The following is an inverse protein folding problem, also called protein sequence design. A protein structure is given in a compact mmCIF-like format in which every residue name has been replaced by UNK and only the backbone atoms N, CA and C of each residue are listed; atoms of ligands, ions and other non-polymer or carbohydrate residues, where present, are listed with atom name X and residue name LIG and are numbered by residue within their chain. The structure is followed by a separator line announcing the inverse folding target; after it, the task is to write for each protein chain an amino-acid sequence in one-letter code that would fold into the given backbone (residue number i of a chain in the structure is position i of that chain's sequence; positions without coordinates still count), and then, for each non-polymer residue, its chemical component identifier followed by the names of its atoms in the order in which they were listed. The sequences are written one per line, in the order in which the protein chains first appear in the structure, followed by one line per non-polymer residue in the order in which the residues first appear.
data_IF_897449694883
#
_entry.id   IF_897449694883
#
_cell.length_a   1.000
_cell.length_b   1.000
_cell.length_c   1.000
_cell.angle_alpha   90.00
_cell.angle_beta   90.00
_cell.angle_gamma   90.00
#
_symmetry.space_group_name_H-M   'P 1'
#
loop_
_entity.id
_entity.type
_entity.pdbx_description
1 polymer ?
#
# COMPACT_ATOMS: atom_id res chain seq x y z
N UNK A 1 -8.20 -6.80 15.77
CA UNK A 1 -7.48 -7.00 14.36
C UNK A 1 -8.86 -7.12 13.53
N UNK A 2 -8.96 -5.33 13.43
CA UNK A 2 -9.60 -4.71 12.83
C UNK A 2 -9.25 -4.46 11.01
N UNK A 3 -8.44 -4.62 11.00
CA UNK A 3 -7.48 -4.33 10.05
C UNK A 3 -7.24 -2.73 9.73
N UNK A 4 -6.91 -3.00 7.55
CA UNK A 4 -6.83 -1.43 7.18
C UNK A 4 -8.27 -1.69 5.96
N UNK A 5 -8.36 -0.12 5.61
CA UNK A 5 -9.12 -0.32 4.62
C UNK A 5 -8.47 0.51 3.39
N UNK A 6 -8.34 -0.37 2.19
CA UNK A 6 -7.30 0.26 1.24
C UNK A 6 -8.36 1.66 0.24
N UNK A 7 -7.66 2.74 -0.26
CA UNK A 7 -8.34 3.34 -1.14
C UNK A 7 -8.26 2.86 -2.11
N UNK A 8 -8.84 2.93 -2.78
CA UNK A 8 -8.95 2.81 -4.51
C UNK A 8 -9.29 4.12 -5.66
N UNK A 9 -8.60 3.60 -6.61
CA UNK A 9 -8.37 4.74 -7.78
C UNK A 9 -10.07 5.26 -8.09
N UNK A 10 -10.61 4.33 -7.87
CA UNK A 10 -12.17 4.26 -8.18
C UNK A 10 -12.76 5.03 -9.76
N UNK A 11 -11.80 4.17 -10.65
CA UNK A 11 -11.52 4.20 -12.46
C UNK A 11 -12.17 3.14 -13.01
N UNK A 12 -12.98 3.25 -13.89
CA UNK A 12 -13.14 2.07 -14.55
C UNK A 12 -12.15 1.14 -15.06
N UNK A 13 -11.89 0.49 -15.03
CA UNK A 13 -11.02 -1.21 -15.26
C UNK A 13 -10.33 -1.69 -14.15
N UNK A 14 -10.70 -0.96 -12.95
CA UNK A 14 -9.66 -0.79 -11.35
C UNK A 14 -10.15 -2.39 -11.12
N UNK A 15 -11.48 -2.89 -10.64
CA UNK A 15 -11.94 -4.01 -10.49
C UNK A 15 -12.12 -5.07 -11.33
N UNK A 16 -12.07 -4.76 -12.32
CA UNK A 16 -12.55 -5.30 -13.72
C UNK A 16 -10.91 -6.35 -13.81
N UNK A 17 -10.00 -5.71 -13.90
CA UNK A 17 -8.42 -6.14 -13.95
C UNK A 17 -8.07 -7.00 -12.42
N UNK A 18 -8.81 -6.45 -11.81
CA UNK A 18 -8.43 -6.77 -10.58
C UNK A 18 -7.48 -8.48 -10.62
N UNK A 19 -6.12 -8.82 -10.28
CA UNK A 19 -5.19 -10.18 -9.97
C UNK A 19 -4.95 -10.29 -11.93
N UNK A 20 -5.76 -9.34 -12.69
CA UNK A 20 -5.31 -9.54 -13.90
C UNK A 20 -4.34 -8.43 -14.40
N UNK A 21 -3.65 -7.83 -13.87
CA UNK A 21 -2.63 -7.26 -14.69
C UNK A 21 -3.05 -5.45 -13.04
N UNK A 22 -4.09 -5.59 -12.51
CA UNK A 22 -4.14 -4.41 -11.35
C UNK A 22 -3.67 -5.17 -10.07
N UNK A 23 -2.70 -4.77 -9.55
CA UNK A 23 -2.02 -4.97 -7.94
C UNK A 23 -2.44 -3.83 -7.10
N UNK A 24 -2.82 -4.32 -5.48
CA UNK A 24 -2.00 -3.34 -4.28
C UNK A 24 -1.21 -3.74 -3.25
N UNK A 25 0.13 -4.46 -4.08
CA UNK A 25 1.15 -5.04 -2.48
C UNK A 25 2.07 -5.08 -4.12
N UNK A 26 2.99 -4.36 -4.29
CA UNK A 26 4.37 -4.55 -4.88
C UNK A 26 5.15 -5.68 -4.72
N UNK A 27 5.22 -6.22 -2.87
CA UNK A 27 6.14 -6.95 -2.70
C UNK A 27 5.35 -8.54 -2.79
N UNK A 28 4.11 -8.71 -3.36
CA UNK A 28 2.89 -9.72 -3.35
C UNK A 28 3.93 -10.24 -4.67
N UNK A 29 2.98 -8.96 -5.47
CA UNK A 29 2.48 -9.06 -6.97
C UNK A 29 3.73 -9.34 -7.60
N UNK A 30 4.82 -8.30 -7.37
CA UNK A 30 6.12 -7.72 -8.13
C UNK A 30 6.97 -8.78 -8.84
N UNK A 31 7.00 -10.14 -8.52
CA UNK A 31 7.48 -11.23 -8.96
C UNK A 31 7.05 -11.41 -10.62
N UNK A 32 5.73 -11.41 -10.63
CA UNK A 32 5.20 -11.98 -11.92
C UNK A 32 5.24 -10.89 -12.73
N UNK A 33 5.61 -9.52 -12.71
CA UNK A 33 5.95 -8.33 -13.68
C UNK A 33 7.32 -8.16 -14.48
N UNK A 34 8.27 -9.64 -13.66
CA UNK A 34 9.52 -9.30 -14.08
C UNK A 34 9.60 -9.17 -15.89
N UNK A 35 10.45 -8.24 -16.43
CA UNK A 35 10.10 -7.82 -17.50
C UNK A 35 9.23 -7.50 -18.19
N UNK A 36 8.85 -6.79 -17.93
CA UNK A 36 7.16 -5.80 -18.09
C UNK A 36 6.99 -4.39 -18.08
N UNK A 37 6.72 -3.96 -18.34
CA UNK A 37 6.16 -2.23 -18.57
C UNK A 37 5.04 -2.11 -17.06
N UNK A 38 5.62 -1.75 -16.11
CA UNK A 38 4.35 -1.07 -14.99
C UNK A 38 4.20 -0.20 -15.04
N UNK A 39 2.96 0.55 -14.17
CA UNK A 39 2.89 1.52 -12.92
C UNK A 39 2.74 1.42 -12.43
N UNK A 40 3.21 2.09 -11.37
CA UNK A 40 2.60 2.58 -10.04
C UNK A 40 2.17 3.87 -9.37
N UNK A 41 1.28 3.51 -9.22
CA UNK A 41 0.03 5.29 -8.82
C UNK A 41 -0.21 5.36 -7.61
N UNK A 42 0.67 6.63 -6.96
CA UNK A 42 0.43 6.43 -5.25
C UNK A 42 1.54 7.36 -5.04
N UNK A 43 1.04 9.12 -4.45
CA UNK A 43 2.29 9.55 -3.85
C UNK A 43 2.57 9.76 -2.25
N UNK A 44 2.48 8.42 -1.84
CA UNK A 44 3.34 8.48 -0.51
C UNK A 44 4.33 7.67 -0.83
N UNK A 45 5.15 7.57 0.80
CA UNK A 45 6.53 6.68 0.60
C UNK A 45 6.21 5.12 0.23
N UNK A 46 5.43 4.58 0.43
CA UNK A 46 4.93 3.27 0.26
C UNK A 46 4.97 2.69 -1.76
N UNK A 47 4.83 4.02 -1.85
CA UNK A 47 4.60 3.88 -3.85
C UNK A 47 6.11 4.42 -4.04
N UNK A 48 7.17 5.14 -3.33
CA UNK A 48 8.17 5.10 -3.77
C UNK A 48 9.16 4.09 -3.75
N UNK A 49 8.71 3.66 -2.55
CA UNK A 49 9.44 1.87 -2.06
C UNK A 49 9.18 1.06 -3.25
N UNK A 50 7.90 1.33 -3.63
CA UNK A 50 7.49 0.19 -4.89
C UNK A 50 8.33 0.44 -6.34
N UNK A 51 8.26 1.65 -6.18
CA UNK A 51 9.07 1.89 -7.54
C UNK A 51 10.34 1.69 -7.88
N UNK A 52 10.93 1.95 -6.71
CA UNK A 52 12.67 1.03 -6.31
C UNK A 52 12.47 -0.35 -6.62
N UNK A 53 11.45 -0.95 -5.72
CA UNK A 53 11.51 -2.63 -5.82
C UNK A 53 11.37 -3.34 -7.18
N UNK A 54 10.11 -2.32 -8.15
CA UNK A 54 9.96 -3.16 -8.93
C UNK A 54 10.76 -2.57 -9.82
N UNK A 55 11.55 -1.31 -10.55
CA UNK A 55 12.70 -0.93 -11.34
C UNK A 55 14.04 -1.92 -11.27
N UNK A 56 14.20 -3.14 -10.22
CA UNK A 56 14.91 -3.90 -10.20
C UNK A 56 14.94 -5.26 -11.11
N UNK A 57 13.75 -5.37 -11.42
CA UNK A 57 13.34 -6.93 -11.53
C UNK A 57 12.04 -6.10 -12.87
N UNK A 58 11.20 -5.08 -13.35
CA UNK A 58 10.52 -4.78 -14.40
C UNK A 58 11.57 -4.10 -15.57
N UNK A 59 10.49 -4.17 -16.70
CA UNK A 59 11.50 -3.36 -17.78
C UNK A 59 11.70 -1.79 -17.90
N UNK A 60 10.37 -1.79 -17.62
CA UNK A 60 10.04 -0.03 -17.42
C UNK A 60 8.83 0.09 -16.09
N UNK A 61 9.71 1.18 -15.25
CA UNK A 61 8.58 1.45 -13.98
C UNK A 61 7.98 3.21 -14.26
N UNK A 62 6.73 3.19 -14.75
CA UNK A 62 6.01 4.34 -14.78
C UNK A 62 5.35 4.86 -13.88
N UNK A 63 6.31 5.61 -12.50
CA UNK A 63 5.94 6.32 -11.18
C UNK A 63 4.79 7.47 -11.84
N UNK A 64 3.51 7.13 -10.90
CA UNK A 64 2.15 8.12 -11.58
C UNK A 64 1.51 8.86 -9.30
N UNK A 65 2.56 9.58 -9.12
CA UNK A 65 2.26 10.23 -8.17
C UNK A 65 0.93 10.96 -7.98
N UNK A 66 0.21 11.15 -9.12
CA UNK A 66 -0.90 12.26 -8.90
C UNK A 66 -0.50 13.43 -9.28
N UNK A 67 -1.49 14.41 -9.17
CA UNK A 67 -1.73 15.88 -9.35
C UNK A 67 -0.65 16.72 -8.36
N UNK A 68 -0.57 15.92 -7.20
CA UNK A 68 0.14 16.69 -6.39
C UNK A 68 1.54 16.34 -5.81
N UNK A 69 2.00 15.20 -6.74
CA UNK A 69 3.47 15.07 -6.83
C UNK A 69 3.87 13.99 -5.62
N UNK A 70 5.13 13.57 -5.55
CA UNK A 70 5.50 13.14 -4.21
C UNK A 70 6.36 14.37 -3.52
N UNK A 71 6.42 14.08 -2.34
CA UNK A 71 7.14 14.79 -1.39
C UNK A 71 8.63 14.90 -1.64
N UNK A 72 9.14 16.04 -1.90
CA UNK A 72 10.44 16.09 -1.61
C UNK A 72 11.89 15.48 -0.74
N UNK A 73 10.75 15.38 0.57
CA UNK A 73 11.43 14.81 1.51
C UNK A 73 11.78 13.14 1.37
N UNK A 74 11.30 12.86 0.27
CA UNK A 74 11.70 10.96 0.04
C UNK A 74 13.18 10.62 -0.36
N UNK A 75 14.27 10.52 0.26
CA UNK A 75 15.58 10.15 -0.18
C UNK A 75 15.80 9.45 -1.37
N UNK A 76 14.68 8.34 -1.59
CA UNK A 76 15.03 7.54 -2.63
C UNK A 76 14.35 8.20 -4.15
N UNK A 77 13.79 9.47 -4.00
CA UNK A 77 13.60 10.01 -5.40
C UNK A 77 15.54 10.77 -5.74
N UNK A 78 15.94 10.86 -5.04
CA UNK A 78 17.16 11.48 -5.81
C UNK A 78 18.09 10.46 -6.71
N UNK A 79 17.98 9.33 -6.49
CA UNK A 79 18.62 8.25 -6.77
C UNK A 79 17.23 7.27 -8.32
N UNK A 80 16.45 7.74 -7.85
CA UNK A 80 15.37 6.87 -8.64
C UNK A 80 14.88 7.68 -10.19
N UNK A 81 14.97 8.87 -9.62
CA UNK A 81 15.60 9.93 -11.04
C UNK A 81 16.70 10.18 -12.14
N UNK A 82 17.60 9.11 -11.60
CA UNK A 82 18.64 8.43 -12.62
C UNK A 82 18.51 7.52 -13.05
N UNK A 83 17.89 6.93 -12.33
CA UNK A 83 17.07 5.46 -13.05
C UNK A 83 16.86 5.58 -14.26
N UNK A 84 17.62 4.83 -15.47
CA UNK A 84 17.31 4.95 -16.88
C UNK A 84 15.42 3.75 -16.67
N UNK A 85 15.17 2.72 -15.94
CA UNK A 85 13.80 2.36 -15.71
C UNK A 85 13.23 2.81 -15.34
N UNK A 86 13.02 4.30 -14.75
CA UNK A 86 11.81 4.79 -13.94
C UNK A 86 11.75 6.04 -14.37
N UNK A 87 10.18 6.18 -14.80
CA UNK A 87 9.83 7.67 -15.14
C UNK A 87 8.77 7.61 -14.79
N UNK A 88 9.19 9.04 -14.75
CA UNK A 88 8.14 10.16 -13.57
C UNK A 88 6.97 10.68 -14.18
N UNK A 89 5.85 10.08 -14.34
CA UNK A 89 4.28 11.13 -14.69
C UNK A 89 3.83 11.96 -13.93
N UNK A 90 4.43 13.47 -13.31
CA UNK A 90 3.61 14.17 -12.90
C UNK A 90 2.52 14.84 -13.49
N UNK A 91 1.71 15.34 -12.52
CA UNK A 91 1.00 16.33 -13.09
C UNK A 91 -0.50 15.29 -13.77
N UNK A 92 -0.30 14.19 -13.48
CA UNK A 92 -1.59 13.17 -14.36
C UNK A 92 -2.28 12.20 -13.34
N UNK A 93 -3.50 12.12 -13.28
CA UNK A 93 -3.80 11.15 -12.76
C UNK A 93 -4.40 9.65 -13.49
N UNK A 94 -4.75 8.72 -13.50
CA UNK A 94 -5.22 7.41 -14.28
C UNK A 94 -6.59 7.70 -14.28
N UNK A 95 -7.15 7.75 -15.13
CA UNK A 95 -8.58 7.74 -15.57
C UNK A 95 -8.59 6.61 -15.57
N UNK A 96 -8.93 5.62 -16.33
CA UNK A 96 -9.30 4.44 -16.98
C UNK A 96 -8.41 3.46 -17.19
N UNK A 97 -8.40 1.67 -16.28
CA UNK A 97 -7.41 1.08 -17.01
C UNK A 97 -7.77 0.12 -17.67
N UNK A 98 -7.79 -0.16 -18.62
CA UNK A 98 -7.75 -1.19 -20.07
C UNK A 98 -6.89 -2.04 -20.74
N UNK A 99 -7.99 -3.03 -20.92
CA UNK A 99 -7.35 -4.34 -21.71
C UNK A 99 -8.07 -5.20 -22.43
N UNK A 100 -7.67 -6.45 -22.63
CA UNK A 100 -8.56 -7.38 -23.32
C UNK A 100 -9.19 -8.43 -21.91
N UNK A 101 -7.68 -9.47 -21.92
CA UNK A 101 -8.28 -10.13 -20.74
C UNK A 101 -7.23 -9.90 -19.92
N UNK A 102 -6.13 -9.26 -19.87
CA UNK A 102 -5.23 -8.44 -19.35
C UNK A 102 -5.28 -7.23 -18.90
N UNK A 103 -4.56 -6.18 -18.08
CA UNK A 103 -4.38 -4.71 -18.16
C UNK A 103 -3.39 -4.87 -19.82
N UNK A 104 -3.70 -3.69 -20.54
CA UNK A 104 -2.43 -3.38 -21.62
C UNK A 104 -2.55 -2.15 -21.76
N UNK A 105 -2.63 -1.04 -21.19
CA UNK A 105 -2.68 0.47 -21.01
C UNK A 105 -3.57 0.93 -19.90
N UNK A 106 -3.22 2.12 -19.55
CA UNK A 106 -3.78 3.41 -18.77
C UNK A 106 -4.43 4.38 -19.64
N UNK A 107 -5.51 5.34 -19.09
CA UNK A 107 -5.41 6.42 -19.62
C UNK A 107 -5.12 7.44 -18.79
N UNK A 108 -4.28 8.61 -19.28
CA UNK A 108 -4.12 9.37 -18.11
C UNK A 108 -5.01 11.00 -18.66
N UNK A 109 -5.28 11.53 -17.34
CA UNK A 109 -5.55 12.81 -17.37
C UNK A 109 -5.15 13.32 -16.99
N UNK A 110 -4.91 14.92 -17.30
CA UNK A 110 -3.85 16.09 -16.57
C UNK A 110 -2.77 17.09 -18.00
N UNK A 111 -1.96 17.43 -16.99
CA UNK A 111 -0.34 17.79 -17.95
C UNK A 111 -0.01 16.95 -19.25
N UNK A 112 0.14 15.11 -18.51
CA UNK A 112 0.31 14.42 -19.27
C UNK A 112 -0.72 12.99 -20.37
N UNK A 113 -2.02 13.61 -20.64
CA UNK A 113 -2.67 13.33 -21.24
C UNK A 113 -2.80 12.20 -22.39
N UNK A 114 -3.24 11.33 -22.16
CA UNK A 114 -3.34 10.20 -23.41
C UNK A 114 -3.27 8.84 -22.81
N UNK A 115 -2.76 7.58 -23.89
CA UNK A 115 -3.03 6.43 -23.47
C UNK A 115 -1.31 5.93 -23.64
N UNK A 116 -1.33 5.37 -22.37
CA UNK A 116 -0.25 4.45 -21.61
C UNK A 116 0.13 3.03 -21.79
N UNK A 117 0.40 2.72 -22.74
CA UNK A 117 0.96 1.02 -23.27
C UNK A 117 1.46 0.59 -21.73
N UNK A 118 1.22 -0.75 -20.92
CA UNK A 118 1.62 -1.40 -20.06
C UNK A 118 0.95 -2.89 -19.63
N UNK A 119 1.83 -3.31 -18.84
CA UNK A 119 1.65 -4.95 -18.76
C UNK A 119 0.65 -5.24 -17.51
N UNK A 120 0.61 -3.69 -16.39
CA UNK A 120 0.31 -4.06 -15.00
C UNK A 120 0.50 -2.39 -14.47
N UNK A 121 -0.31 -2.36 -13.21
CA UNK A 121 -0.34 -1.16 -12.74
C UNK A 121 -0.99 -1.64 -10.65
N UNK A 122 0.03 -1.37 -10.48
CA UNK A 122 0.13 -1.10 -8.95
C UNK A 122 -0.42 0.21 -8.10
N UNK A 123 -1.71 -0.40 -7.89
CA UNK A 123 -2.34 1.10 -6.75
C UNK A 123 -1.99 0.93 -5.53
N UNK A 124 -0.94 2.07 -5.12
CA UNK A 124 -0.33 2.26 -3.48
C UNK A 124 -0.66 3.20 -3.03
N UNK A 125 -2.03 3.32 -2.75
CA UNK A 125 -2.56 4.53 -2.09
C UNK A 125 -2.50 4.52 -0.39
N UNK A 126 -2.62 5.63 0.34
CA UNK A 126 -2.52 5.47 1.58
C UNK A 126 -3.52 4.86 2.37
N UNK A 127 -3.52 3.74 3.13
CA UNK A 127 -4.10 2.95 4.00
C UNK A 127 -5.02 3.88 4.78
N UNK A 128 -6.25 3.45 5.17
CA UNK A 128 -7.44 3.93 6.25
C UNK A 128 -7.47 2.96 7.27
N UNK A 129 -6.76 2.77 8.49
CA UNK A 129 -7.02 1.92 9.72
C UNK A 129 -8.52 2.02 9.92
N UNK A 130 -8.73 1.11 9.95
CA UNK A 130 -10.42 0.77 10.43
C UNK A 130 -10.19 1.37 12.49
N UNK A 131 -9.28 1.24 13.01
CA UNK A 131 -9.43 1.65 14.33
C UNK A 131 -10.44 2.92 15.10
N UNK A 132 -11.24 3.51 13.89
CA UNK A 132 -12.23 4.90 14.08
C UNK A 132 -13.27 3.88 15.32
N UNK A 133 -13.55 3.04 15.33
CA UNK A 133 -14.56 2.51 16.01
C UNK A 133 -13.96 2.23 17.35
N UNK A 134 -12.67 2.65 17.65
CA UNK A 134 -12.20 2.04 19.16
C UNK A 134 -11.50 3.88 19.49
N UNK A 135 -12.21 5.31 18.51
CA UNK A 135 -11.12 6.05 19.26
C UNK A 135 -12.05 6.74 20.38
N UNK A 136 -13.70 6.42 20.18
CA UNK A 136 -14.63 6.28 21.30
C UNK A 136 -14.07 5.46 22.58
N UNK A 137 -13.18 4.72 22.66
CA UNK A 137 -13.03 3.86 23.89
C UNK A 137 -11.69 4.39 24.66
N UNK A 138 -10.87 5.31 23.88
CA UNK A 138 -9.54 5.85 24.37
C UNK A 138 -8.33 5.41 23.98
N UNK A 139 -8.44 4.72 23.02
CA UNK A 139 -7.48 3.45 22.30
C UNK A 139 -6.17 4.37 21.38
N UNK A 140 -4.92 5.00 21.75
CA UNK A 140 -4.00 5.59 21.06
C UNK A 140 -3.74 5.35 20.35
N UNK A 141 -3.59 6.18 18.94
CA UNK A 141 -3.17 5.83 17.82
C UNK A 141 -1.94 6.83 17.47
N UNK A 142 -1.76 6.83 16.27
CA UNK A 142 -0.59 7.88 15.32
C UNK A 142 -1.64 8.89 14.72
N UNK A 143 -1.13 9.48 14.22
CA UNK A 143 -1.87 10.25 13.17
C UNK A 143 -2.41 9.87 12.05
N UNK A 144 -1.82 8.24 11.33
CA UNK A 144 -2.59 7.57 10.57
C UNK A 144 -3.62 7.27 10.81
N UNK A 145 -3.95 6.85 12.20
CA UNK A 145 -4.38 6.25 12.76
C UNK A 145 -4.36 4.60 13.16
N UNK A 146 -3.31 4.45 12.82
CA UNK A 146 -2.46 3.04 13.41
C UNK A 146 -2.68 2.80 14.93
N UNK A 147 -3.23 1.64 15.55
CA UNK A 147 -2.80 1.61 17.07
C UNK A 147 -1.48 1.43 17.29
N UNK A 148 -1.28 2.25 18.42
CA UNK A 148 -0.05 1.54 19.29
C UNK A 148 -0.15 0.77 20.05
N UNK A 149 0.91 -0.20 20.00
CA UNK A 149 1.07 -1.51 21.00
C UNK A 149 2.45 -1.42 21.44
N UNK A 150 2.46 -2.31 22.33
CA UNK A 150 3.67 -2.57 22.91
C UNK A 150 4.34 -3.89 22.64
N UNK A 151 5.61 -4.26 22.92
CA UNK A 151 5.95 -5.73 22.82
C UNK A 151 4.93 -6.67 22.92
N UNK A 152 4.31 -7.11 23.74
CA UNK A 152 3.41 -8.03 24.05
C UNK A 152 1.90 -7.72 23.33
N UNK A 153 2.02 -6.96 22.36
CA UNK A 153 0.63 -6.15 21.61
C UNK A 153 -0.31 -5.80 22.54
N UNK A 154 -0.24 -5.25 23.62
CA UNK A 154 -1.06 -4.39 25.05
C UNK A 154 -1.47 -2.88 24.14
N UNK A 155 -2.31 -2.62 24.10
CA UNK A 155 -2.66 -1.14 23.89
C UNK A 155 -2.55 -0.36 25.06
N UNK A 156 -2.82 1.04 25.03
CA UNK A 156 -2.51 1.70 26.50
C UNK A 156 -4.00 1.80 27.38
N UNK A 157 -4.82 0.84 26.75
CA UNK A 157 -5.89 0.04 27.44
C UNK A 157 -5.75 -1.02 27.96
N UNK A 158 -5.30 -0.96 29.52
CA UNK A 158 -5.00 -2.84 30.20
C UNK A 158 -6.54 -3.75 29.59
N UNK A 159 -5.92 -4.81 29.67
CA UNK A 159 -6.65 -6.16 28.53
C UNK A 159 -7.04 -6.00 27.23
N UNK A 160 -6.96 -4.40 26.87
CA UNK A 160 -6.77 -4.89 25.33
C UNK A 160 -5.80 -4.94 24.40
N UNK A 161 -5.96 -5.76 23.30
CA UNK A 161 -4.61 -5.93 22.34
C UNK A 161 -5.04 -6.05 21.29
N UNK A 162 -4.19 -5.22 20.28
CA UNK A 162 -4.71 -5.54 18.75
C UNK A 162 -3.02 -6.32 17.96
N UNK A 163 -3.79 -6.55 16.95
CA UNK A 163 -2.52 -7.07 16.19
C UNK A 163 -3.33 -7.05 14.38
N UNK A 164 -2.15 -7.34 13.75
CA UNK A 164 -2.30 -7.18 12.25
C UNK A 164 -2.15 -5.52 11.47
N UNK A 165 -2.66 -5.72 10.55
CA UNK A 165 -2.67 -4.40 9.47
C UNK A 165 -2.83 -2.97 10.59
N UNK A 166 -4.08 -3.19 11.19
CA UNK A 166 -4.49 -2.03 12.60
C UNK A 166 -3.52 -1.27 12.97
N UNK A 167 -2.17 -1.66 13.36
CA UNK A 167 -0.71 -1.58 13.69
C UNK A 167 -0.17 -1.10 13.05
N UNK A 168 -0.59 -1.05 11.41
CA UNK A 168 0.60 -0.47 10.38
C UNK A 168 1.96 -1.27 10.09
N UNK A 169 2.07 -2.18 11.41
CA UNK A 169 3.69 -2.89 11.34
C UNK A 169 3.35 -3.99 10.41
N UNK A 170 4.12 -4.12 9.01
CA UNK A 170 4.60 -4.88 8.41
C UNK A 170 3.28 -5.23 7.19
N UNK A 171 2.12 -4.92 7.25
CA UNK A 171 1.00 -4.97 6.22
C UNK A 171 1.23 -6.20 5.58
N UNK A 172 1.61 -7.57 6.23
CA UNK A 172 1.89 -8.90 5.56
C UNK A 172 0.82 -9.83 6.20
N UNK A 173 0.09 -10.76 5.29
CA UNK A 173 -0.44 -12.05 6.12
C UNK A 173 0.82 -12.42 6.84
N UNK A 174 1.77 -12.82 7.23
CA UNK A 174 2.81 -13.89 7.93
C UNK A 174 3.08 -12.45 8.98
N UNK A 175 3.19 -11.57 9.37
CA UNK A 175 2.96 -10.52 10.16
C UNK A 175 1.89 -10.32 10.81
N UNK A 176 0.97 -10.58 10.37
CA UNK A 176 -0.14 -10.18 10.66
C UNK A 176 -0.54 -11.48 11.87
N UNK A 177 -0.99 -12.32 11.36
CA UNK A 177 -0.41 -13.82 12.06
C UNK A 177 0.32 -14.27 12.89
N UNK A 178 1.62 -13.82 13.21
CA UNK A 178 3.01 -13.99 14.01
C UNK A 178 1.94 -12.93 14.98
N UNK A 179 1.72 -11.71 15.10
CA UNK A 179 1.30 -10.89 15.94
C UNK A 179 -0.24 -11.59 16.44
N UNK A 180 -0.86 -11.87 15.42
CA UNK A 180 -1.98 -12.31 16.36
C UNK A 180 -1.52 -13.47 17.23
N UNK A 181 -0.90 -14.19 17.09
CA UNK A 181 -0.51 -15.27 17.74
C UNK A 181 0.51 -15.03 19.08
N UNK A 182 0.93 -13.84 19.17
CA UNK A 182 1.65 -13.32 20.29
C UNK A 182 0.53 -12.60 20.98
N UNK A 183 -0.36 -11.61 20.65
CA UNK A 183 -1.88 -10.75 20.99
C UNK A 183 -2.31 -12.03 22.09
N UNK A 184 -3.23 -13.20 21.37
CA UNK A 184 -3.14 -14.43 22.10
C UNK A 184 -2.59 -14.88 23.06
N UNK A 185 -1.55 -15.11 22.88
CA UNK A 185 -0.25 -15.26 24.11
C UNK A 185 -0.58 -14.43 25.86
N UNK A 186 -0.43 -13.31 25.02
CA UNK A 186 -0.59 -12.24 26.10
C UNK A 186 -1.98 -11.94 26.69
N UNK A 187 -2.87 -12.06 25.94
CA UNK A 187 -4.31 -12.19 26.53
C UNK A 187 -4.72 -13.10 27.50
N UNK A 188 -4.22 -14.44 26.89
CA UNK A 188 -4.04 -15.53 27.95
C UNK A 188 -3.42 -15.31 29.35
N UNK A 189 -2.61 -14.74 29.04
CA UNK A 189 -1.54 -14.56 30.52
C UNK A 189 -2.51 -13.62 31.21
N UNK A 190 -3.04 -12.55 30.66
CA UNK A 190 -3.85 -11.27 31.29
C UNK A 190 -4.76 -12.28 32.48
N UNK A 191 -5.83 -12.52 31.73
CA UNK A 191 -6.91 -13.29 31.88
C UNK A 191 -6.38 -14.32 33.42
N UNK A 192 -5.00 -14.46 32.80
CA UNK A 192 -4.64 -15.87 33.91
C UNK A 192 -4.19 -14.95 35.57
N UNK A 193 -3.78 -13.98 35.27
CA UNK A 193 -3.36 -13.12 36.23
C UNK A 193 -4.49 -12.17 37.19
N UNK A 194 -5.61 -12.32 36.85
CA UNK A 194 -7.36 -11.75 37.07
C UNK A 194 -7.89 -12.98 38.02
N UNK A 195 -7.37 -14.08 37.84
CA UNK A 195 -7.94 -15.12 39.17
C UNK A 195 -6.80 -15.31 40.29
#
# INVERSE_FOLDING_TARGET
ATGVSRKTLSVPGENEFKGRGVSYCGVCDGPFFRDKMVAVVGGGHEAVHDVEMLSETADKVYAIPGKKGYSEEFPELTYLRENPKVEFITGADVKEIGGSEFVEYVTLEGSNKGRLSLDGVFIILEHVPTAGILGEAGVSTDEGGCIFVDRDMETNIKGLFAAGDCTCEGMQIVTAAGMGAKAALSAMKHVKSLR
#
